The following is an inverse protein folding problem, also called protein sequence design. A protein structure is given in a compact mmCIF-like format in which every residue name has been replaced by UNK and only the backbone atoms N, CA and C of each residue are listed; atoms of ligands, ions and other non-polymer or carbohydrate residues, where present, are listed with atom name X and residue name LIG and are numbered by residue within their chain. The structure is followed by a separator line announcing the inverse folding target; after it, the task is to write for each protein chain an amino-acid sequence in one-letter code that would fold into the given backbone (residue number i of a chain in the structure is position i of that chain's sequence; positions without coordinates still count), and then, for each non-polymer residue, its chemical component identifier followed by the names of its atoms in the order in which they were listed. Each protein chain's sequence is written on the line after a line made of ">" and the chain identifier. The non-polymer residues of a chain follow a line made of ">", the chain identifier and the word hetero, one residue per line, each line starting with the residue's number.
data_IF_770657144995
#
_entry.id   IF_770657144995
#
_cell.length_a   1.000
_cell.length_b   1.000
_cell.length_c   1.000
_cell.angle_alpha   90.00
_cell.angle_beta   90.00
_cell.angle_gamma   90.00
#
_symmetry.space_group_name_H-M   'P 1'
#
loop_
_entity.id
_entity.type
_entity.pdbx_description
1 polymer ?
#
# COMPACT_ATOMS: atom_id res chain seq x y z
N UNK A 1 -15.64 -57.12 -8.21
CA UNK A 1 -15.49 -56.55 -9.54
C UNK A 1 -15.71 -55.18 -9.30
N UNK A 2 -15.10 -54.08 -8.57
CA UNK A 2 -14.66 -53.11 -8.35
C UNK A 2 -15.19 -52.24 -9.49
N UNK A 3 -16.09 -51.27 -9.65
CA UNK A 3 -16.37 -50.46 -10.77
C UNK A 3 -15.21 -49.50 -10.89
N UNK A 4 -14.59 -49.46 -11.97
CA UNK A 4 -13.53 -48.33 -12.14
C UNK A 4 -14.28 -46.79 -11.56
N UNK A 5 -13.37 -46.51 -10.28
CA UNK A 5 -13.32 -45.06 -9.53
C UNK A 5 -13.36 -44.30 -10.64
N UNK A 6 -14.60 -43.74 -10.90
CA UNK A 6 -14.71 -42.46 -11.73
C UNK A 6 -14.18 -41.25 -11.17
N UNK A 7 -12.71 -40.71 -11.10
CA UNK A 7 -12.50 -39.81 -10.60
C UNK A 7 -13.02 -38.45 -11.59
N UNK A 8 -13.94 -38.64 -12.29
CA UNK A 8 -14.85 -37.44 -13.09
C UNK A 8 -15.44 -36.57 -11.73
N UNK A 9 -15.77 -37.96 -11.15
CA UNK A 9 -16.60 -37.17 -10.14
C UNK A 9 -15.55 -36.72 -8.96
N UNK A 10 -15.53 -35.52 -9.18
CA UNK A 10 -14.42 -34.21 -8.71
C UNK A 10 -14.33 -34.30 -7.39
N UNK A 11 -13.72 -33.40 -6.86
CA UNK A 11 -13.40 -33.67 -5.46
C UNK A 11 -14.26 -32.49 -4.38
N UNK A 12 -14.68 -32.82 -3.46
CA UNK A 12 -15.28 -31.87 -2.31
C UNK A 12 -14.58 -30.87 -2.19
N UNK A 13 -15.19 -29.53 -2.30
CA UNK A 13 -14.61 -28.14 -2.34
C UNK A 13 -15.22 -27.45 -0.78
N UNK A 14 -14.47 -27.07 0.20
CA UNK A 14 -14.62 -26.73 1.20
C UNK A 14 -14.90 -25.18 0.98
N UNK A 15 -16.35 -24.35 1.05
CA UNK A 15 -16.29 -23.07 0.15
C UNK A 15 -16.10 -21.83 1.27
N UNK A 16 -15.74 -22.37 2.29
CA UNK A 16 -15.36 -21.26 3.31
C UNK A 16 -13.69 -21.12 3.00
N UNK A 17 -13.11 -21.72 1.99
CA UNK A 17 -11.86 -21.44 1.67
C UNK A 17 -11.11 -20.88 0.57
N UNK A 18 -11.85 -21.73 -0.63
CA UNK A 18 -12.60 -21.40 -1.63
C UNK A 18 -13.39 -21.02 -3.00
N UNK A 19 -14.21 -20.71 -2.12
CA UNK A 19 -15.23 -20.35 -2.55
C UNK A 19 -15.05 -18.85 -3.36
N UNK A 20 -16.49 -18.35 -3.74
CA UNK A 20 -16.81 -17.20 -4.32
C UNK A 20 -16.50 -16.54 -3.59
N UNK A 21 -17.15 -15.62 -2.83
CA UNK A 21 -16.66 -15.16 -2.06
C UNK A 21 -15.75 -14.44 -1.21
N UNK A 22 -14.41 -15.48 -0.94
CA UNK A 22 -13.40 -15.76 -0.48
C UNK A 22 -12.21 -14.99 -1.57
N UNK A 23 -12.52 -15.78 -2.57
CA UNK A 23 -11.89 -15.32 -4.25
C UNK A 23 -11.84 -13.57 -4.25
N UNK A 24 -13.16 -13.67 -4.73
CA UNK A 24 -13.34 -11.81 -4.61
C UNK A 24 -13.40 -10.86 -3.21
N UNK A 25 -13.42 -11.50 -2.74
CA UNK A 25 -12.84 -10.63 -1.45
C UNK A 25 -11.10 -10.20 -1.73
N UNK A 26 -10.39 -11.75 -1.55
CA UNK A 26 -8.95 -11.22 -2.08
C UNK A 26 -8.78 -10.40 -3.02
N UNK A 27 -9.59 -10.99 -4.39
CA UNK A 27 -9.67 -9.64 -6.17
C UNK A 27 -9.77 -8.46 -5.50
N UNK A 28 -10.39 -7.94 -4.69
CA UNK A 28 -11.12 -6.39 -4.33
C UNK A 28 -9.85 -6.45 -3.77
N UNK A 29 -9.34 -6.33 -2.39
CA UNK A 29 -8.57 -6.10 -1.30
C UNK A 29 -7.28 -5.94 -2.19
N UNK A 30 -6.79 -6.92 -3.17
CA UNK A 30 -5.91 -6.71 -3.53
C UNK A 30 -5.64 -5.38 -4.49
N UNK A 31 -6.62 -5.45 -5.27
CA UNK A 31 -6.81 -4.12 -6.49
C UNK A 31 -7.29 -2.67 -5.72
N UNK A 32 -8.15 -2.90 -4.51
CA UNK A 32 -8.02 -1.91 -3.67
C UNK A 32 -6.88 -1.02 -2.90
N UNK A 33 -5.97 -2.36 -2.11
CA UNK A 33 -4.14 -1.74 -1.59
C UNK A 33 -3.97 -0.92 -2.94
N UNK A 34 -3.25 -1.42 -3.97
CA UNK A 34 -2.62 -1.05 -4.94
C UNK A 34 -3.77 0.54 -5.27
N UNK A 35 -4.44 0.83 -5.50
CA UNK A 35 -5.60 2.11 -5.61
C UNK A 35 -4.97 2.80 -4.79
N UNK A 36 -5.14 2.47 -3.32
CA UNK A 36 -5.06 3.43 -2.28
C UNK A 36 -3.97 3.66 -1.75
N UNK A 37 -2.50 3.15 -2.27
CA UNK A 37 -1.25 3.34 -1.77
C UNK A 37 -0.57 4.42 -3.13
N UNK A 38 -1.22 4.82 -4.31
CA UNK A 38 -1.18 5.16 -5.45
C UNK A 38 -2.20 6.75 -5.31
N UNK A 39 -2.86 6.48 -4.26
CA UNK A 39 -3.62 8.07 -4.16
C UNK A 39 -3.74 8.58 -2.12
N UNK A 40 -3.49 7.37 -1.41
CA UNK A 40 -3.60 8.20 -0.06
C UNK A 40 -2.25 7.76 0.58
N UNK A 41 -0.88 7.65 0.61
CA UNK A 41 0.04 7.11 1.23
C UNK A 41 -0.11 7.30 2.65
N UNK A 42 -1.13 7.92 2.93
CA UNK A 42 -1.04 8.38 4.87
C UNK A 42 -2.24 7.50 5.36
N UNK A 43 -3.22 6.83 4.29
CA UNK A 43 -3.81 5.74 4.43
C UNK A 43 -3.38 4.73 4.37
N UNK A 44 -2.54 4.17 3.54
CA UNK A 44 -1.93 3.05 3.35
C UNK A 44 -1.18 1.90 4.37
N UNK A 45 -0.77 2.23 5.19
CA UNK A 45 -0.29 1.55 6.41
C UNK A 45 -1.46 1.14 7.00
N UNK A 46 -2.52 1.34 6.93
CA UNK A 46 -3.35 0.90 7.65
C UNK A 46 -4.19 -0.29 6.66
N UNK A 47 -4.54 0.25 5.58
CA UNK A 47 -5.28 -1.11 4.61
C UNK A 47 -3.92 -2.11 4.50
N UNK A 48 -2.87 -1.26 3.92
CA UNK A 48 -1.69 -2.74 4.14
C UNK A 48 -1.44 -3.96 5.15
N UNK A 49 -2.04 -3.52 6.31
CA UNK A 49 -2.15 -4.15 7.55
C UNK A 49 -3.44 -5.26 7.58
N UNK A 50 -4.59 -4.51 7.19
CA UNK A 50 -5.94 -5.59 7.53
C UNK A 50 -5.44 -6.63 6.11
N UNK A 51 -4.90 -6.15 4.77
CA UNK A 51 -4.71 -7.04 3.84
C UNK A 51 -3.64 -8.26 4.41
N UNK A 52 -2.58 -7.52 4.93
CA UNK A 52 -1.56 -8.82 5.32
C UNK A 52 -2.07 -9.26 6.51
N UNK A 53 -3.20 -8.88 7.45
CA UNK A 53 -3.61 -9.66 8.66
C UNK A 53 -4.62 -11.13 7.33
N UNK A 54 -5.31 -10.88 6.87
CA UNK A 54 -6.26 -11.60 5.98
C UNK A 54 -5.64 -12.60 5.33
N UNK A 55 -4.45 -12.28 4.82
CA UNK A 55 -3.72 -12.97 3.94
C UNK A 55 -2.92 -14.22 4.99
N UNK A 56 -2.58 -13.30 6.27
CA UNK A 56 -1.71 -14.23 6.99
C UNK A 56 -2.77 -15.46 7.24
N UNK A 57 -3.87 -14.86 7.52
CA UNK A 57 -4.91 -15.66 8.31
C UNK A 57 -5.73 -17.17 7.46
N UNK A 58 -5.59 -16.51 6.28
CA UNK A 58 -5.97 -17.42 5.15
C UNK A 58 -4.87 -18.55 5.39
N UNK A 59 -3.42 -18.41 5.00
CA UNK A 59 -2.50 -19.21 5.34
C UNK A 59 -2.32 -19.90 6.44
N UNK A 60 -2.77 -19.19 7.75
CA UNK A 60 -2.70 -20.16 8.75
C UNK A 60 -4.20 -21.46 8.97
N UNK A 61 -4.92 -20.83 8.32
CA UNK A 61 -6.43 -21.58 8.23
C UNK A 61 -5.88 -22.88 7.36
N UNK A 62 -5.18 -22.51 5.93
CA UNK A 62 -4.44 -23.69 5.36
C UNK A 62 -3.81 -24.81 6.03
N UNK A 63 -3.07 -24.31 6.88
CA UNK A 63 -2.01 -24.81 7.22
C UNK A 63 -3.15 -26.21 8.66
N UNK A 64 -3.73 -25.42 9.02
CA UNK A 64 -4.47 -25.97 10.15
C UNK A 64 -5.08 -27.25 9.26
N UNK A 65 -6.07 -27.06 8.11
CA UNK A 65 -6.89 -27.84 7.19
C UNK A 65 -5.96 -28.89 6.98
N UNK A 66 -4.66 -28.47 6.01
CA UNK A 66 -3.66 -29.55 5.97
C UNK A 66 -3.43 -30.42 7.01
N UNK A 67 -3.08 -29.86 8.38
CA UNK A 67 -2.91 -30.99 9.42
C UNK A 67 -3.91 -31.54 9.57
N UNK A 68 -5.25 -31.60 9.20
CA UNK A 68 -6.66 -31.93 9.62
C UNK A 68 -6.84 -33.11 9.04
N UNK A 69 -5.99 -33.05 7.57
CA UNK A 69 -6.48 -33.66 6.47
C UNK A 69 -7.78 -33.26 5.60
N UNK A 70 -8.32 -31.94 5.57
CA UNK A 70 -9.74 -31.99 5.13
C UNK A 70 -9.25 -30.44 3.92
N UNK A 71 -7.63 -31.08 3.84
CA UNK A 71 -7.47 -29.32 2.50
C UNK A 71 -6.91 -30.81 1.58
N UNK A 72 -7.55 -30.88 0.67
CA UNK A 72 -7.31 -31.24 -0.75
C UNK A 72 -6.09 -30.60 -1.69
N UNK A 73 -4.96 -31.40 -2.34
CA UNK A 73 -4.38 -30.80 -3.16
C UNK A 73 -4.81 -29.75 -4.23
N UNK A 74 -6.02 -30.00 -4.40
CA UNK A 74 -6.53 -28.83 -5.68
C UNK A 74 -6.96 -27.31 -5.03
N UNK A 75 -7.30 -27.92 -3.56
CA UNK A 75 -7.53 -26.26 -2.65
C UNK A 75 -6.32 -25.56 -2.21
N UNK A 76 -5.32 -26.56 -1.72
CA UNK A 76 -3.99 -26.17 -1.67
C UNK A 76 -3.26 -25.41 -2.65
N UNK A 77 -3.30 -25.67 -3.78
CA UNK A 77 -3.46 -25.31 -4.73
C UNK A 77 -4.03 -23.68 -4.86
N UNK A 78 -5.22 -23.33 -4.88
CA UNK A 78 -5.92 -22.77 -5.04
C UNK A 78 -5.42 -21.32 -3.82
N UNK A 79 -5.31 -21.77 -2.69
CA UNK A 79 -4.81 -20.97 -1.48
C UNK A 79 -3.59 -20.71 -2.24
N UNK A 80 -2.71 -21.17 -2.29
CA UNK A 80 -1.23 -20.98 -3.22
C UNK A 80 -1.26 -19.95 -4.04
N UNK A 81 -2.38 -19.70 -5.10
CA UNK A 81 -2.27 -18.69 -5.78
C UNK A 81 -2.80 -17.61 -5.35
N UNK A 82 -3.94 -17.47 -4.05
CA UNK A 82 -3.98 -16.38 -3.96
C UNK A 82 -3.23 -15.66 -3.20
N UNK A 83 -2.87 -16.47 -2.44
CA UNK A 83 -1.58 -16.08 -1.03
C UNK A 83 -0.27 -15.15 -1.85
N UNK A 84 -0.39 -15.92 -3.52
CA UNK A 84 1.07 -15.36 -4.32
C UNK A 84 0.63 -13.94 -5.02
N UNK A 85 -0.62 -13.96 -5.17
CA UNK A 85 -1.25 -12.88 -5.50
C UNK A 85 -1.48 -11.49 -4.68
N UNK A 86 -1.84 -11.90 -3.56
CA UNK A 86 -1.56 -11.34 -2.28
C UNK A 86 -0.30 -10.78 -1.74
N UNK A 87 0.57 -11.45 -2.23
CA UNK A 87 2.35 -11.53 -1.77
C UNK A 87 2.69 -10.19 -2.47
N UNK A 88 2.26 -10.20 -4.30
CA UNK A 88 2.78 -9.84 -5.00
C UNK A 88 2.27 -7.99 -4.93
N UNK A 89 0.72 -8.10 -4.44
CA UNK A 89 0.55 -6.61 -4.67
C UNK A 89 0.83 -5.97 -2.89
N UNK A 90 0.65 -6.55 -2.19
CA UNK A 90 1.34 -6.01 -1.10
C UNK A 90 3.22 -5.72 -1.45
N UNK A 91 3.75 -6.53 -2.11
CA UNK A 91 5.54 -5.97 -2.81
C UNK A 91 5.45 -4.95 -3.27
N UNK A 92 4.00 -4.77 -4.60
CA UNK A 92 3.92 -3.60 -5.03
C UNK A 92 3.16 -2.30 -4.44
N UNK A 93 2.75 -2.77 -3.63
CA UNK A 93 2.10 -1.53 -2.55
C UNK A 93 3.33 -1.04 -1.75
N UNK A 94 4.30 -1.73 -0.75
CA UNK A 94 5.59 -1.55 -0.23
C UNK A 94 6.26 -0.35 -0.98
N UNK A 95 6.57 -1.14 -2.48
CA UNK A 95 7.71 -0.63 -3.15
C UNK A 95 6.79 1.25 -3.55
N UNK A 96 5.71 1.11 -3.95
CA UNK A 96 4.96 2.37 -4.46
C UNK A 96 5.09 3.21 -2.86
N UNK A 97 4.80 2.52 -1.83
CA UNK A 97 4.86 3.45 -0.90
C UNK A 97 6.18 4.09 0.05
N UNK A 98 7.40 2.90 -0.40
CA UNK A 98 8.48 3.81 -0.42
C UNK A 98 8.98 4.99 -1.01
N UNK A 99 8.71 4.89 -2.04
CA UNK A 99 8.77 6.05 -3.08
C UNK A 99 8.02 7.26 -3.11
N UNK A 100 6.98 7.18 -2.48
CA UNK A 100 6.34 8.10 -1.84
C UNK A 100 7.02 8.67 -0.62
N UNK A 101 7.48 7.90 0.30
CA UNK A 101 8.05 8.60 1.43
C UNK A 101 8.93 9.00 1.00
N UNK A 102 10.16 8.96 0.77
CA UNK A 102 11.73 9.53 0.16
C UNK A 102 11.08 10.54 -0.25
N UNK A 103 10.08 11.17 -1.09
CA UNK A 103 9.65 12.73 -1.30
C UNK A 103 9.41 13.49 -0.44
N UNK A 104 8.44 12.91 0.61
CA UNK A 104 8.29 13.46 1.71
C UNK A 104 9.36 13.73 2.69
N UNK A 105 10.31 13.00 2.98
CA UNK A 105 10.97 13.10 3.91
C UNK A 105 12.13 13.80 3.87
N UNK A 106 12.38 14.31 2.52
CA UNK A 106 12.71 15.60 2.02
C UNK A 106 12.28 17.03 2.30
N UNK A 107 10.61 17.23 1.62
CA UNK A 107 10.11 18.24 2.57
C UNK A 107 10.06 18.39 3.89
N UNK A 108 10.25 17.02 5.00
CA UNK A 108 9.54 17.56 6.07
C UNK A 108 10.84 17.83 6.72
N UNK A 109 12.31 17.41 6.58
CA UNK A 109 13.73 17.71 7.31
C UNK A 109 13.44 18.86 7.59
N UNK A 110 12.72 19.91 7.46
CA UNK A 110 12.91 21.03 7.96
C UNK A 110 12.15 21.42 9.15
N UNK A 111 11.51 20.23 9.62
CA UNK A 111 10.75 20.38 10.76
C UNK A 111 10.74 19.19 12.14
N UNK A 112 11.65 19.51 12.95
CA UNK A 112 11.65 19.12 14.09
C UNK A 112 11.24 18.54 15.08
N UNK A 113 10.51 16.70 14.85
CA UNK A 113 10.18 16.46 15.67
C UNK A 113 9.53 14.58 15.22
N UNK A 114 11.14 14.13 14.10
CA UNK A 114 10.87 13.48 13.16
C UNK A 114 11.18 11.61 13.97
N UNK A 115 11.61 11.49 14.58
CA UNK A 115 12.02 10.13 15.67
C UNK A 115 11.12 9.30 15.90
N UNK A 116 9.82 9.81 16.63
CA UNK A 116 8.70 8.88 16.87
C UNK A 116 7.86 8.27 15.74
N UNK A 117 7.28 8.64 14.72
CA UNK A 117 6.54 8.65 13.01
C UNK A 117 7.50 7.42 12.72
N UNK A 118 8.65 7.48 12.92
CA UNK A 118 9.45 7.01 11.65
C UNK A 118 10.15 5.24 12.38
N UNK A 119 9.59 5.16 13.75
CA UNK A 119 9.22 3.54 14.17
C UNK A 119 8.09 3.16 14.16
N UNK A 120 7.32 3.36 14.05
CA UNK A 120 5.74 2.79 13.52
C UNK A 120 5.42 2.44 12.22
N UNK A 121 5.99 2.86 11.32
CA UNK A 121 6.02 2.83 10.13
C UNK A 121 7.15 1.80 9.60
N UNK A 122 8.05 1.67 10.14
CA UNK A 122 9.30 0.44 10.03
C UNK A 122 8.59 -1.14 10.47
N UNK A 123 7.86 -0.38 11.63
CA UNK A 123 7.02 -2.24 11.70
C UNK A 123 6.06 -2.59 11.00
N UNK A 124 5.31 -1.91 10.32
CA UNK A 124 4.36 -2.51 8.77
C UNK A 124 5.38 -3.16 8.09
N UNK A 125 6.31 -2.44 7.95
CA UNK A 125 7.31 -2.89 6.61
C UNK A 125 7.86 -4.64 6.80
N UNK A 126 8.22 -4.30 8.32
CA UNK A 126 8.60 -5.76 8.52
C UNK A 126 7.96 -6.75 8.66
N UNK A 127 6.34 -6.63 9.10
CA UNK A 127 5.57 -7.71 9.45
C UNK A 127 4.79 -7.87 7.62
N UNK A 128 5.12 -7.18 6.94
CA UNK A 128 4.66 -7.19 5.72
C UNK A 128 5.95 -8.36 4.86
N UNK A 129 6.81 -8.05 4.77
CA UNK A 129 8.18 -8.70 4.37
C UNK A 129 7.83 -10.56 5.10
N UNK A 130 8.02 -10.27 6.53
CA UNK A 130 7.71 -12.00 7.09
C UNK A 130 6.60 -12.63 6.97
N UNK A 131 5.34 -11.63 6.82
CA UNK A 131 4.29 -12.44 6.12
C UNK A 131 4.87 -13.06 4.87
N UNK A 132 5.44 -12.06 4.02
CA UNK A 132 5.93 -12.35 2.30
C UNK A 132 6.88 -13.85 2.62
N UNK A 133 7.90 -13.65 3.22
CA UNK A 133 8.79 -14.70 3.69
C UNK A 133 7.27 -15.93 4.41
N UNK A 134 6.66 -16.08 5.20
CA UNK A 134 5.81 -16.95 5.64
C UNK A 134 5.33 -17.69 4.54
N UNK A 135 4.51 -16.87 3.98
CA UNK A 135 3.16 -17.58 2.27
C UNK A 135 4.67 -18.23 1.16
N UNK A 136 5.56 -17.83 0.82
CA UNK A 136 6.55 -18.38 0.35
C UNK A 136 7.01 -19.43 0.49
N UNK A 137 7.39 -19.82 2.12
CA UNK A 137 7.85 -20.92 2.66
C UNK A 137 6.29 -21.91 2.62
N UNK A 138 5.21 -21.31 2.57
CA UNK A 138 3.95 -22.37 2.54
C UNK A 138 3.84 -22.64 1.07
N UNK A 139 4.14 -22.21 0.05
CA UNK A 139 3.99 -22.41 -0.79
C UNK A 139 5.18 -23.48 -1.47
N UNK A 140 6.35 -23.32 -1.32
CA UNK A 140 7.16 -24.10 -1.28
C UNK A 140 6.99 -25.26 -0.33
N UNK A 141 6.55 -25.18 0.90
CA UNK A 141 6.16 -26.93 1.62
C UNK A 141 5.04 -27.77 0.61
N UNK A 142 3.78 -26.97 0.01
CA UNK A 142 2.66 -26.92 -0.81
C UNK A 142 3.41 -28.05 -2.28
N UNK A 143 4.43 -27.52 -2.63
CA UNK A 143 5.06 -28.24 -4.04
C UNK A 143 5.71 -29.31 -3.68
N UNK A 144 6.57 -28.60 -2.33
CA UNK A 144 7.33 -30.08 -2.32
C UNK A 144 6.69 -31.43 -1.16
N UNK A 145 5.74 -31.10 -0.67
CA UNK A 145 5.30 -32.34 0.14
C UNK A 145 3.83 -32.32 -0.37
N UNK A 146 3.59 -32.53 -1.48
CA UNK A 146 2.43 -32.95 -2.60
C UNK A 146 1.86 -34.25 -2.23
N UNK A 147 2.56 -35.34 -1.52
CA UNK A 147 2.44 -36.58 -0.77
C UNK A 147 0.99 -36.51 0.27
N UNK A 148 1.29 -35.40 1.20
CA UNK A 148 0.26 -34.77 2.08
C UNK A 148 -0.76 -34.63 2.13
N UNK A 149 -0.99 -33.80 0.83
CA UNK A 149 -2.28 -33.56 0.35
C UNK A 149 -2.98 -33.88 -0.90
N UNK A 150 -2.47 -35.63 -0.92
CA UNK A 150 -2.75 -36.68 -2.10
C UNK A 150 -3.64 -37.68 -0.99
N UNK A 151 -4.65 -37.49 -0.15
CA UNK A 151 -5.47 -37.95 0.25
C UNK A 151 -6.42 -38.62 -0.92
N UNK A 152 -6.58 -37.96 -1.98
CA UNK A 152 -7.62 -38.70 -2.82
C UNK A 152 -6.89 -39.21 -3.81
N UNK A 153 -7.10 -40.56 -4.23
CA UNK A 153 -6.86 -41.10 -5.80
C UNK A 153 -6.79 -40.44 -6.42
N UNK A 154 -7.78 -39.46 -7.36
CA UNK A 154 -8.26 -38.57 -7.87
C UNK A 154 -6.79 -37.20 -8.18
N UNK A 155 -6.22 -37.17 -7.06
CA UNK A 155 -4.98 -35.97 -7.30
C UNK A 155 -4.39 -35.67 -8.52
N UNK A 156 -3.95 -37.19 -8.96
CA UNK A 156 -3.24 -37.44 -10.19
C UNK A 156 -3.58 -37.11 -11.38
N UNK A 157 -4.98 -36.72 -11.77
CA UNK A 157 -5.62 -35.34 -12.79
C UNK A 157 -6.06 -34.58 -12.68
N UNK A 158 -5.35 -33.74 -11.43
CA UNK A 158 -5.16 -32.24 -11.27
C UNK A 158 -4.72 -31.86 -12.67
N UNK A 159 -5.15 -31.07 -13.03
CA UNK A 159 -4.20 -30.01 -13.78
C UNK A 159 -3.98 -28.81 -13.47
N UNK A 160 -2.80 -28.37 -13.48
CA UNK A 160 -2.16 -27.04 -13.02
C UNK A 160 -1.70 -26.14 -14.18
N UNK A 161 -2.78 -24.79 -14.36
CA UNK A 161 -2.47 -24.09 -15.50
C UNK A 161 -1.63 -22.95 -14.77
N UNK A 162 -0.89 -22.90 -16.17
CA UNK A 162 0.26 -21.66 -16.23
C UNK A 162 0.25 -21.43 -17.41
N UNK A 163 0.51 -20.04 -17.60
CA UNK A 163 1.43 -18.96 -18.93
C UNK A 163 0.09 -18.91 -19.23
N UNK A 164 -1.04 -18.52 -19.24
CA UNK A 164 -2.49 -17.97 -19.95
C UNK A 164 -3.19 -19.30 -20.58
N UNK A 165 -2.80 -20.84 -20.47
CA UNK A 165 -3.42 -21.83 -20.74
C UNK A 165 -2.71 -23.23 -20.86
N UNK A 166 -1.71 -23.29 -20.50
CA UNK A 166 -0.94 -24.40 -20.51
C UNK A 166 -0.84 -25.20 -19.27
N UNK A 167 -1.87 -26.22 -19.70
CA UNK A 167 -2.28 -27.47 -18.66
C UNK A 167 -0.81 -28.35 -18.63
N UNK A 168 -0.47 -28.34 -17.12
CA UNK A 168 0.43 -29.37 -17.10
C UNK A 168 -0.38 -30.09 -15.80
N UNK A 169 -0.11 -31.29 -15.86
CA UNK A 169 -0.22 -32.60 -15.03
C UNK A 169 0.70 -32.05 -13.72
N UNK A 170 -0.12 -31.45 -12.59
CA UNK A 170 0.21 -31.13 -11.57
C UNK A 170 1.26 -31.48 -10.40
N UNK A 171 1.12 -33.01 -10.35
CA UNK A 171 2.40 -33.70 -9.62
C UNK A 171 3.09 -33.86 -10.15
N UNK A 172 3.09 -34.05 -11.64
CA UNK A 172 4.02 -34.31 -12.48
C UNK A 172 5.60 -33.07 -12.66
N UNK A 173 4.75 -32.30 -13.79
CA UNK A 173 5.42 -31.94 -14.45
C UNK A 173 5.29 -30.28 -13.77
N UNK A 174 3.67 -30.02 -13.56
CA UNK A 174 3.64 -28.69 -12.54
C UNK A 174 4.68 -28.77 -11.38
N UNK A 175 4.66 -30.07 -10.27
CA UNK A 175 5.52 -30.17 -9.30
C UNK A 175 6.65 -29.44 -9.99
N UNK A 176 7.79 -29.80 -10.62
CA UNK A 176 9.22 -29.22 -10.98
C UNK A 176 8.95 -27.52 -11.42
N UNK A 177 8.24 -27.60 -11.82
CA UNK A 177 7.72 -25.89 -12.68
C UNK A 177 7.62 -25.11 -11.33
N UNK A 178 6.31 -25.23 -10.49
CA UNK A 178 5.93 -24.86 -9.28
C UNK A 178 6.82 -24.91 -8.04
N UNK A 179 7.86 -25.51 -8.07
CA UNK A 179 8.97 -25.48 -7.12
C UNK A 179 10.61 -24.47 -7.69
N UNK A 180 10.08 -24.60 -9.05
CA UNK A 180 11.65 -23.92 -9.68
C UNK A 180 11.16 -22.47 -9.94
N UNK A 181 9.41 -22.28 -10.03
CA UNK A 181 9.35 -20.40 -10.05
C UNK A 181 9.39 -20.38 -8.72
N UNK A 182 8.46 -21.14 -7.76
CA UNK A 182 8.66 -20.37 -6.52
C UNK A 182 10.42 -20.37 -5.54
N UNK A 183 11.08 -21.13 -6.40
CA UNK A 183 12.39 -21.28 -6.09
C UNK A 183 13.06 -19.51 -6.68
N UNK A 184 12.80 -19.49 -7.08
CA UNK A 184 13.20 -18.29 -8.57
C UNK A 184 12.89 -17.28 -7.82
N UNK A 185 11.74 -17.36 -7.26
CA UNK A 185 11.58 -16.17 -7.02
C UNK A 185 11.13 -15.52 -5.34
N UNK A 186 11.20 -16.53 -4.96
CA UNK A 186 11.85 -16.46 -3.73
C UNK A 186 13.05 -15.97 -3.14
N UNK A 187 13.67 -16.65 -4.51
CA UNK A 187 15.51 -15.79 -4.34
C UNK A 187 15.72 -14.48 -4.87
N UNK A 188 14.43 -14.29 -5.69
CA UNK A 188 14.54 -12.83 -6.07
C UNK A 188 13.90 -12.08 -5.41
N UNK A 189 13.34 -12.44 -4.63
CA UNK A 189 12.89 -11.40 -3.26
C UNK A 189 13.76 -11.67 -2.10
N UNK A 190 14.70 -12.08 -1.72
CA UNK A 190 15.73 -12.72 -0.85
C UNK A 190 16.87 -11.25 -0.97
N UNK A 191 17.13 -11.58 -2.47
CA UNK A 191 17.77 -10.25 -2.79
C UNK A 191 17.54 -8.73 -2.64
N UNK A 192 16.13 -8.59 -3.20
CA UNK A 192 15.96 -7.32 -2.93
C UNK A 192 15.30 -7.03 -1.64
N UNK A 193 15.40 -7.46 -0.69
CA UNK A 193 15.13 -7.80 0.52
C UNK A 193 16.30 -7.28 1.70
N UNK A 194 17.27 -8.13 1.10
CA UNK A 194 18.47 -7.73 1.26
C UNK A 194 19.45 -6.95 1.17
N UNK A 195 18.79 -6.13 -0.45
CA UNK A 195 19.43 -5.23 -0.76
C UNK A 195 18.88 -3.82 -0.50
N UNK A 196 17.72 -4.08 0.02
CA UNK A 196 16.82 -2.88 1.00
C UNK A 196 17.21 -2.76 2.15
N UNK A 197 17.35 -4.09 3.02
CA UNK A 197 17.96 -4.41 4.04
C UNK A 197 19.36 -3.32 4.47
N UNK A 198 20.13 -3.87 3.49
CA UNK A 198 22.05 -3.30 3.61
C UNK A 198 21.99 -1.62 3.11
N UNK A 199 20.98 -1.07 2.40
CA UNK A 199 21.27 -0.04 1.88
C UNK A 199 20.72 1.16 2.98
N UNK A 200 19.15 0.29 4.05
CA UNK A 200 19.00 1.18 4.89
C UNK A 200 19.80 0.96 5.96
N UNK A 201 20.99 0.08 6.23
CA UNK A 201 22.07 -0.10 7.42
C UNK A 201 22.71 0.74 7.09
N UNK A 202 23.45 1.17 5.67
CA UNK A 202 24.19 1.64 5.59
C UNK A 202 23.78 2.93 5.34
N UNK A 203 22.73 3.89 5.36
CA UNK A 203 22.14 4.93 5.60
C UNK A 203 22.16 5.04 6.91
N UNK A 204 22.01 4.34 7.28
CA UNK A 204 21.73 4.85 9.48
C UNK A 204 23.58 4.66 9.43
N UNK A 205 24.50 3.72 9.08
CA UNK A 205 26.20 3.94 9.50
C UNK A 205 26.57 5.30 8.84
N UNK A 206 25.79 6.24 8.14
CA UNK A 206 26.84 7.54 7.63
C UNK A 206 26.48 8.56 9.09
N UNK A 207 27.65 8.61 10.00
CA UNK A 207 28.35 8.68 11.29
C UNK A 207 27.28 10.62 11.01
N UNK A 208 26.53 11.14 12.24
CA UNK A 208 26.41 12.46 12.24
C UNK A 208 27.78 13.22 12.77
N UNK A 209 28.83 12.76 11.99
CA UNK A 209 29.96 13.72 12.18
C UNK A 209 30.00 14.60 11.13
N UNK A 210 29.39 14.60 10.23
CA UNK A 210 29.40 15.93 8.98
C UNK A 210 28.44 16.79 9.37
N UNK A 211 27.58 16.62 10.63
CA UNK A 211 26.83 17.95 11.13
C UNK A 211 27.50 18.34 12.52
N UNK A 212 28.57 17.81 13.22
CA UNK A 212 28.89 18.45 13.93
C UNK A 212 30.37 19.03 12.91
N UNK A 213 30.65 18.85 12.05
CA UNK A 213 31.60 19.41 11.14
C UNK A 213 30.93 20.74 10.60
N UNK A 214 29.46 20.89 10.43
CA UNK A 214 28.83 22.49 9.97
C UNK A 214 28.67 23.69 11.09
N UNK A 215 28.61 22.72 12.44
CA UNK A 215 28.56 23.39 13.83
C UNK A 215 29.99 23.97 14.26
N UNK A 216 30.68 23.88 13.49
CA UNK A 216 32.44 24.04 14.57
C UNK A 216 32.66 25.60 13.24
N UNK A 217 32.14 25.73 12.40
CA UNK A 217 32.29 27.36 11.90
C UNK A 217 32.09 28.51 12.23
N UNK A 218 32.74 29.10 13.13
CA UNK A 218 32.34 29.90 13.84
C UNK A 218 31.84 30.95 13.41
N UNK A 219 30.54 31.26 13.66
CA UNK A 219 29.94 32.89 12.91
C UNK A 219 30.80 33.74 13.27
N UNK A 220 31.67 34.11 12.23
CA UNK A 220 32.11 35.56 12.28
C UNK A 220 31.04 36.15 12.00
N UNK A 221 30.30 36.87 13.18
CA UNK A 221 29.60 37.79 13.67
C UNK A 221 30.28 39.06 13.14
N UNK A 222 29.73 39.58 11.77
CA UNK A 222 30.14 40.46 11.14
C UNK A 222 28.99 41.61 12.02
N UNK A 223 29.81 42.28 12.84
CA UNK A 223 29.60 43.28 13.60
C UNK A 223 29.40 44.31 12.89
N UNK A 224 28.31 45.30 12.45
CA UNK A 224 27.37 46.21 11.43
C UNK A 224 28.15 47.25 12.42
N UNK A 225 28.93 47.90 11.39
CA UNK A 225 29.67 49.40 12.72
C UNK A 225 28.19 50.32 12.79
N UNK A 226 28.58 50.69 14.17
CA UNK A 226 27.81 51.45 14.96
C UNK A 226 26.96 52.41 14.48
N UNK A 227 25.43 52.27 14.66
CA UNK A 227 24.75 52.67 14.75
C UNK A 227 24.54 53.48 16.37
N UNK A 228 25.29 54.94 15.89
CA UNK A 228 25.31 56.09 17.26
C UNK A 228 23.64 55.96 18.11
N UNK A 229 23.92 55.71 19.24
CA UNK A 229 23.11 55.56 20.31
C UNK A 229 23.06 56.94 20.67
N UNK A 230 21.98 57.87 20.70
CA UNK A 230 21.72 59.53 21.11
C UNK A 230 21.04 59.22 22.67
N UNK A 231 22.05 59.30 23.58
CA UNK A 231 21.69 59.28 25.05
C UNK A 231 20.92 60.06 25.61
N UNK A 232 19.26 60.55 25.37
CA UNK A 232 18.89 61.68 26.14
C UNK A 232 18.96 60.92 27.57
N UNK A 233 18.77 62.28 28.14
CA UNK A 233 18.59 61.89 29.99
C UNK A 233 17.36 62.43 30.40
N UNK A 234 16.67 61.96 31.90
CA UNK A 234 15.72 62.77 32.41
C UNK A 234 14.72 61.98 32.75
N UNK A 235 14.05 61.68 33.20
CA UNK A 235 14.20 61.96 35.22
C UNK A 235 12.96 60.91 35.87
N UNK A 236 13.51 60.80 36.66
CA UNK A 236 12.12 60.19 37.75
C UNK A 236 11.06 60.45 38.01
N UNK A 237 10.29 59.43 38.31
CA UNK A 237 9.25 59.30 39.80
C UNK A 237 8.50 58.21 39.71
N UNK A 238 8.03 57.45 40.92
CA UNK A 238 7.07 56.39 41.29
C UNK A 238 5.94 56.53 41.20
N UNK A 239 4.97 55.96 41.64
CA UNK A 239 4.69 54.08 42.07
C UNK A 239 3.52 53.68 41.18
N UNK A 240 3.97 52.39 41.83
CA UNK A 240 2.64 51.02 41.55
C UNK A 240 1.14 51.58 42.44
N UNK A 241 0.64 50.42 42.44
CA UNK A 241 -0.84 49.98 41.62
C UNK A 241 -2.44 50.44 42.28
N UNK A 242 -4.08 49.91 42.21
CA UNK A 242 -3.82 48.50 41.30
C UNK A 242 -4.91 48.62 40.96
N UNK A 243 -5.35 47.28 39.53
CA UNK A 243 -6.89 46.69 39.69
C UNK A 243 -7.62 47.52 39.16
N UNK A 244 -9.24 46.66 38.68
CA UNK A 244 -9.94 46.02 38.20
C UNK A 244 -10.93 45.99 36.69
N UNK A 245 -11.24 45.12 36.18
CA UNK A 245 -12.85 44.83 35.58
C UNK A 245 -13.25 45.87 34.61
N UNK A 246 -14.04 45.04 33.63
CA UNK A 246 -14.99 45.23 32.53
C UNK A 246 -14.06 45.79 31.81
N UNK A 247 -14.55 45.78 30.39
CA UNK A 247 -16.33 45.29 29.41
C UNK A 247 -16.54 46.43 29.02
N UNK A 248 -17.06 46.10 27.74
CA UNK A 248 -18.08 46.37 26.41
C UNK A 248 -17.48 48.18 26.22
N UNK A 249 -18.08 49.03 24.43
CA UNK A 249 -18.53 48.03 23.72
C UNK A 249 -17.98 49.27 22.49
N UNK A 250 -19.10 50.20 21.32
CA UNK A 250 -18.50 50.02 20.33
C UNK A 250 -18.25 51.47 19.80
N UNK A 251 -17.70 51.37 18.59
CA UNK A 251 -18.26 52.87 17.53
C UNK A 251 -17.02 53.07 16.78
N UNK A 252 -16.89 54.10 15.60
CA UNK A 252 -16.33 53.59 14.19
C UNK A 252 -15.59 55.03 14.67
N UNK A 253 -14.66 55.12 13.15
CA UNK A 253 -14.08 56.19 11.98
C UNK A 253 -13.03 55.65 11.08
N UNK A 254 -13.79 55.94 9.85
CA UNK A 254 -13.13 56.94 8.90
C UNK A 254 -12.48 57.40 8.95
N UNK A 255 -11.45 57.38 7.87
CA UNK A 255 -10.32 58.15 7.43
C UNK A 255 -10.24 57.69 5.87
N UNK A 256 -10.90 58.48 5.14
CA UNK A 256 -11.13 58.48 3.38
C UNK A 256 -9.64 59.13 3.15
N UNK A 257 -9.06 57.82 2.31
CA UNK A 257 -7.78 58.40 1.35
C UNK A 257 -8.46 58.10 0.28
N UNK A 258 -9.05 58.80 -0.66
CA UNK A 258 -8.87 58.48 -2.31
C UNK A 258 -7.73 59.28 -2.63
N UNK A 259 -7.11 58.21 -3.80
CA UNK A 259 -6.21 58.56 -4.31
C UNK A 259 -6.66 57.24 -5.94
N UNK A 260 -7.27 58.14 -6.76
CA UNK A 260 -8.02 57.61 -7.70
C UNK A 260 -6.44 57.09 -8.98
N UNK A 261 -6.43 56.19 -9.22
CA UNK A 261 -5.30 55.52 -10.31
C UNK A 261 -6.43 54.97 -11.35
N UNK A 262 -7.33 55.56 -12.52
CA UNK A 262 -7.66 55.25 -13.37
C UNK A 262 -6.73 54.59 -14.13
N UNK A 263 -6.71 53.06 -14.65
CA UNK A 263 -6.33 52.75 -15.69
C UNK A 263 -6.43 51.27 -16.06
N UNK A 264 -7.25 51.19 -17.19
CA UNK A 264 -7.11 50.09 -18.19
C UNK A 264 -7.81 48.89 -17.89
N UNK A 265 -9.23 48.59 -17.52
CA UNK A 265 -10.37 47.33 -17.46
C UNK A 265 -9.62 46.67 -19.20
N UNK A 266 -8.79 46.02 -19.20
CA UNK A 266 -8.50 44.97 -20.29
C UNK A 266 -9.35 43.66 -20.57
N UNK A 267 -10.01 43.75 -21.04
CA UNK A 267 -10.83 43.06 -21.19
C UNK A 267 -10.27 41.28 -21.03
N UNK A 268 -10.03 40.72 -20.04
CA UNK A 268 -9.60 39.39 -19.82
C UNK A 268 -10.67 37.80 -20.44
N UNK A 269 -10.50 38.28 -21.73
CA UNK A 269 -11.11 37.18 -22.34
C UNK A 269 -11.07 35.51 -21.81
N UNK A 270 -12.20 35.18 -21.30
CA UNK A 270 -12.41 33.62 -20.33
C UNK A 270 -12.03 32.68 -21.07
N UNK A 271 -10.79 32.65 -21.47
CA UNK A 271 -10.30 31.44 -22.17
C UNK A 271 -10.88 30.15 -22.03
N UNK A 272 -12.04 29.46 -22.46
CA UNK A 272 -12.03 28.06 -21.44
C UNK A 272 -10.72 27.52 -22.05
N UNK A 273 -10.05 27.28 -21.13
CA UNK A 273 -8.74 26.15 -20.65
C UNK A 273 -9.56 24.72 -20.71
N UNK A 274 -9.49 23.93 -22.15
CA UNK A 274 -9.79 23.05 -22.18
C UNK A 274 -8.80 22.16 -21.53
N UNK A 275 -9.39 21.62 -20.15
CA UNK A 275 -8.78 21.17 -19.23
C UNK A 275 -7.94 19.68 -20.20
N UNK A 276 -6.72 19.71 -20.15
CA UNK A 276 -5.74 18.26 -20.68
C UNK A 276 -5.40 17.98 -19.68
N UNK A 277 -6.74 16.75 -19.58
CA UNK A 277 -7.06 16.10 -18.07
C UNK A 277 -5.68 14.73 -17.98
N UNK A 278 -5.72 14.52 -19.48
CA UNK A 278 -4.69 13.09 -19.68
C UNK A 278 -3.45 13.74 -20.01
N UNK A 279 -2.86 15.02 -19.91
CA UNK A 279 -0.93 15.24 -20.06
C UNK A 279 -0.62 15.28 -18.58
N UNK A 280 -0.93 15.15 -17.71
CA UNK A 280 -0.48 15.43 -16.17
C UNK A 280 0.12 14.14 -15.49
N UNK A 281 -0.74 13.05 -16.08
CA UNK A 281 0.03 11.76 -15.34
C UNK A 281 1.47 11.43 -15.06
N UNK A 282 2.16 11.24 -14.25
CA UNK A 282 3.56 10.70 -13.99
C UNK A 282 3.70 9.57 -14.77
N UNK A 283 4.32 9.29 -15.97
CA UNK A 283 4.17 7.96 -17.25
C UNK A 283 5.06 7.29 -16.37
N UNK A 284 5.85 7.33 -15.19
CA UNK A 284 6.10 6.16 -14.59
C UNK A 284 4.97 5.64 -13.46
N UNK A 285 4.48 6.22 -13.02
CA UNK A 285 3.28 5.53 -12.10
C UNK A 285 2.45 5.22 -13.50
N UNK A 286 1.55 5.68 -14.08
CA UNK A 286 1.26 5.29 -15.07
C UNK A 286 1.40 3.55 -15.45
N UNK A 287 2.49 3.65 -15.87
CA UNK A 287 3.63 2.04 -16.61
C UNK A 287 3.59 1.31 -15.59
N UNK A 288 3.98 1.75 -13.99
CA UNK A 288 3.71 0.36 -12.66
C UNK A 288 1.56 0.14 -12.90
N UNK A 289 1.15 1.52 -12.66
CA UNK A 289 -0.41 0.42 -12.84
C UNK A 289 -0.80 -0.19 -14.00
N UNK A 290 -0.40 0.14 -15.20
CA UNK A 290 -0.71 -0.42 -16.07
C UNK A 290 0.06 -2.41 -16.31
N UNK A 291 1.24 -2.57 -15.53
CA UNK A 291 1.91 -3.42 -15.83
C UNK A 291 1.05 -4.46 -13.96
N UNK A 292 0.72 -3.56 -13.00
CA UNK A 292 -0.12 -4.31 -12.12
C UNK A 292 -1.15 -4.95 -12.26
N UNK A 293 -2.34 -4.05 -13.33
CA UNK A 293 -3.97 -4.10 -13.95
C UNK A 293 -3.56 -5.41 -14.79
N UNK A 294 -1.82 -5.87 -15.79
CA UNK A 294 -1.40 -7.23 -16.68
C UNK A 294 -1.63 -8.40 -15.26
N UNK A 295 -0.61 -7.95 -14.41
CA UNK A 295 0.21 -9.30 -13.54
C UNK A 295 -1.03 -9.61 -12.57
N UNK A 296 -2.59 -9.02 -12.42
CA UNK A 296 -2.86 -9.16 -11.66
C UNK A 296 -4.29 -9.65 -12.23
N UNK A 297 -4.49 -9.41 -13.57
CA UNK A 297 -5.75 -9.41 -14.84
C UNK A 297 -5.10 -11.65 -15.12
N UNK A 298 -3.85 -11.19 -15.06
CA UNK A 298 -2.84 -12.84 -15.20
C UNK A 298 -3.66 -13.86 -13.73
N UNK A 299 -2.88 -13.82 -12.49
CA UNK A 299 -3.51 -14.36 -11.27
C UNK A 299 -5.02 -14.20 -11.23
N UNK A 300 -6.06 -13.83 -11.88
CA UNK A 300 -7.23 -14.23 -11.79
C UNK A 300 -7.79 -15.21 -12.73
N UNK A 301 -7.38 -14.61 -14.06
CA UNK A 301 -7.59 -15.51 -14.90
C UNK A 301 -6.79 -17.35 -14.54
N UNK A 302 -5.72 -16.91 -14.57
CA UNK A 302 -5.19 -18.11 -13.74
C UNK A 302 -5.80 -19.43 -13.01
N UNK A 303 -6.47 -18.28 -11.89
CA UNK A 303 -7.42 -18.75 -10.92
C UNK A 303 -8.45 -19.15 -11.34
N UNK A 304 -9.33 -19.02 -12.11
CA UNK A 304 -10.29 -19.22 -12.29
C UNK A 304 -10.36 -20.31 -13.86
N UNK A 305 -9.15 -20.31 -14.45
CA UNK A 305 -8.55 -21.23 -15.41
C UNK A 305 -8.58 -22.64 -14.31
N UNK A 306 -7.92 -21.91 -13.38
CA UNK A 306 -7.70 -23.34 -12.40
C UNK A 306 -9.03 -24.38 -12.22
N UNK A 307 -10.10 -23.77 -11.95
CA UNK A 307 -11.34 -24.12 -11.26
C UNK A 307 -11.89 -24.66 -12.51
N UNK A 308 -12.13 -24.00 -13.61
CA UNK A 308 -12.80 -24.28 -15.11
C UNK A 308 -12.18 -25.88 -15.12
N UNK A 309 -10.99 -26.13 -14.94
CA UNK A 309 -10.51 -27.18 -15.49
C UNK A 309 -10.39 -28.61 -14.10
N UNK A 310 -10.71 -28.67 -13.06
CA UNK A 310 -10.78 -29.01 -12.25
C UNK A 310 -12.37 -29.08 -11.25
N UNK A 311 -13.21 -29.02 -12.18
CA UNK A 311 -14.90 -28.91 -11.42
C UNK A 311 -14.92 -29.91 -10.42
N UNK A 312 -15.56 -28.80 -9.39
CA UNK A 312 -15.99 -30.10 -8.13
C UNK A 312 -17.36 -30.74 -8.60
N UNK A 313 -17.78 -32.01 -7.96
CA UNK A 313 -19.13 -32.48 -7.99
C UNK A 313 -20.08 -31.66 -7.59
N UNK A 314 -20.13 -31.41 -6.39
CA UNK A 314 -21.10 -30.72 -5.56
C UNK A 314 -21.12 -29.09 -6.46
N UNK A 315 -22.22 -28.88 -6.28
CA UNK A 315 -22.59 -27.16 -6.87
C UNK A 315 -22.78 -26.66 -5.30
N UNK A 316 -21.65 -26.93 -4.68
CA UNK A 316 -21.84 -26.33 -3.56
C UNK A 316 -20.39 -24.64 -3.34
N UNK A 317 -19.82 -24.76 -4.77
CA UNK A 317 -19.35 -23.82 -5.44
C UNK A 317 -20.00 -22.38 -5.54
N UNK A 318 -21.55 -22.96 -5.87
CA UNK A 318 -22.69 -21.85 -5.59
C UNK A 318 -23.13 -21.27 -4.55
N UNK A 319 -23.34 -22.16 -3.40
CA UNK A 319 -23.40 -21.67 -1.60
C UNK A 319 -22.42 -20.89 -1.18
N UNK A 320 -23.30 -20.03 -0.28
CA UNK A 320 -22.60 -18.71 -0.31
C UNK A 320 -22.55 -19.29 1.40
N UNK A 321 -21.57 -19.64 2.26
CA UNK A 321 -20.48 -20.11 3.35
C UNK A 321 -20.29 -18.55 4.34
N UNK A 322 -20.52 -18.82 5.68
CA UNK A 322 -20.25 -17.83 6.70
C UNK A 322 -18.80 -17.34 6.14
N UNK A 323 -17.88 -18.25 5.77
CA UNK A 323 -16.52 -17.48 5.67
C UNK A 323 -16.59 -16.66 4.43
N UNK A 324 -17.27 -17.18 4.05
CA UNK A 324 -17.73 -15.75 2.48
C UNK A 324 -17.47 -14.71 2.32
N UNK A 325 -18.90 -14.64 3.41
CA UNK A 325 -19.82 -13.63 3.50
C UNK A 325 -18.58 -12.56 4.51
N UNK A 326 -17.74 -13.19 5.57
CA UNK A 326 -17.07 -12.54 6.65
C UNK A 326 -16.11 -12.20 5.98
N UNK A 327 -15.32 -13.02 4.82
CA UNK A 327 -14.14 -12.58 4.02
C UNK A 327 -14.77 -10.51 2.93
N UNK A 328 -15.57 -10.38 2.51
CA UNK A 328 -16.67 -9.85 1.92
C UNK A 328 -16.40 -8.57 2.65
N UNK A 329 -16.72 -8.68 4.37
CA UNK A 329 -17.02 -7.85 5.11
C UNK A 329 -15.86 -7.03 5.83
N UNK A 330 -14.80 -8.11 5.69
CA UNK A 330 -13.06 -7.27 5.66
C UNK A 330 -12.92 -6.57 4.77
N UNK A 331 -13.34 -6.96 3.56
CA UNK A 331 -13.07 -5.88 2.34
C UNK A 331 -13.64 -4.72 2.45
N UNK A 332 -14.66 -4.23 3.31
CA UNK A 332 -15.29 -2.85 3.74
C UNK A 332 -14.26 -1.93 3.91
N UNK A 333 -13.68 -1.81 4.75
CA UNK A 333 -12.67 -0.75 5.54
C UNK A 333 -12.16 -0.27 4.25
N UNK A 334 -11.32 -1.38 3.69
CA UNK A 334 -10.60 -1.01 1.83
C UNK A 334 -11.18 -0.07 0.52
N UNK A 335 -12.62 -0.70 1.00
CA UNK A 335 -13.46 0.25 0.01
C UNK A 335 -13.73 1.85 0.27
N UNK A 336 -14.00 1.75 1.61
CA UNK A 336 -14.61 3.26 2.38
C UNK A 336 -13.00 4.15 2.22
N UNK A 337 -11.46 3.32 2.81
CA UNK A 337 -10.98 4.13 2.71
C UNK A 337 -10.21 4.78 1.18
N UNK A 338 -10.82 4.34 0.19
CA UNK A 338 -10.54 3.84 -1.16
C UNK A 338 -11.41 5.17 -1.74
N UNK A 339 -12.99 5.49 -1.75
CA UNK A 339 -14.08 6.19 -1.95
C UNK A 339 -13.17 7.77 -0.60
N UNK A 340 -13.19 7.46 0.28
CA UNK A 340 -12.38 8.66 0.81
C UNK A 340 -11.44 9.39 0.35
N UNK A 341 -10.29 8.39 -0.17
CA UNK A 341 -8.84 9.06 -0.71
C UNK A 341 -9.62 10.25 -2.38
N UNK A 342 -10.41 8.92 -2.59
CA UNK A 342 -11.36 9.38 -4.40
C UNK A 342 -11.70 10.76 -3.90
N UNK A 343 -12.60 10.97 -2.84
CA UNK A 343 -13.41 11.93 -2.80
C UNK A 343 -12.42 13.12 -1.87
N UNK A 344 -11.42 12.91 -1.79
CA UNK A 344 -11.25 14.39 -0.33
C UNK A 344 -9.63 14.38 -1.89
N UNK A 345 -9.14 13.81 -2.55
CA UNK A 345 -7.76 14.12 -3.71
C UNK A 345 -8.86 14.87 -4.71
N UNK A 346 -9.77 14.30 -5.16
CA UNK A 346 -10.76 14.35 -7.03
C UNK A 346 -9.28 13.30 -7.59
N UNK A 347 -9.65 13.19 -8.91
CA UNK A 347 -9.07 12.76 -9.96
C UNK A 347 -8.05 13.98 -10.14
N UNK A 348 -7.87 15.34 -9.19
CA UNK A 348 -6.99 16.11 -9.66
C UNK A 348 -5.63 15.83 -9.15
N UNK A 349 -4.80 16.32 -10.20
CA UNK A 349 -3.00 15.53 -9.41
C UNK A 349 -2.29 16.65 -8.04
N UNK A 350 -2.47 15.53 -6.89
CA UNK A 350 -1.66 16.10 -5.60
C UNK A 350 -0.72 17.24 -5.95
N UNK A 351 0.47 17.08 -6.89
CA UNK A 351 1.38 18.11 -6.93
C UNK A 351 1.36 19.63 -7.18
N UNK A 352 -0.07 19.91 -7.54
CA UNK A 352 -0.37 21.51 -7.93
C UNK A 352 -0.76 22.40 -6.90
N UNK A 353 -1.52 21.09 -5.96
CA UNK A 353 -2.72 21.84 -4.66
C UNK A 353 -1.68 22.43 -3.10
N UNK A 354 -0.42 21.38 -3.16
CA UNK A 354 0.91 21.37 -2.17
C UNK A 354 1.38 23.02 -2.89
N UNK A 355 1.87 23.56 -4.34
CA UNK A 355 2.66 23.89 -4.66
C UNK A 355 1.98 25.27 -4.30
N UNK A 356 0.19 25.33 -4.74
CA UNK A 356 -0.66 27.00 -4.55
C UNK A 356 -0.42 26.78 -2.58
N UNK A 357 -0.70 26.25 -1.77
CA UNK A 357 -0.87 26.57 -0.82
C UNK A 357 0.31 27.13 -0.10
N UNK A 358 1.74 26.65 -0.54
CA UNK A 358 2.95 27.04 0.07
C UNK A 358 3.16 28.35 -0.60
N UNK A 359 2.65 29.02 -1.88
CA UNK A 359 2.72 30.38 -2.43
C UNK A 359 1.62 30.94 -1.67
N UNK A 360 0.70 30.89 -1.31
CA UNK A 360 -0.02 31.66 -0.62
C UNK A 360 0.12 32.02 0.94
N UNK A 361 1.50 31.14 1.84
CA UNK A 361 1.88 31.70 2.96
C UNK A 361 3.50 32.52 2.88
N UNK A 362 3.72 32.20 1.81
CA UNK A 362 4.71 32.98 1.66
C UNK A 362 4.57 34.67 0.88
N UNK A 363 3.42 35.10 0.64
CA UNK A 363 2.78 36.26 0.39
C UNK A 363 1.58 36.91 1.33
#
# INVERSE_FOLDING_TARGET
>A
MDSPFDCKQGQSVNPDISGIGVRLSFYLQNFLLVLLVDRSWEDAPSALWTFTSTSCGLTIAAIVQARSGQLSFFQALQVSNLVWMANFGTFLALASYSRHRERHEEEEEQITDKSKKTQAQNWVKVVAMFQMFFSMSLTFYTWSRTDVFNQDHCAQFVKYVAFFAVDFPALTSGKKLGLSATALLTFGYLLVTAHEMYSSYMRRKKPASEDLEMRGKPQITVTSPDTLEVTIPDGALQPEPPSPIRSHSPHPSVSTNMSSNTNKTTGRSKRHRRHSWATNMDPMLLGISIFQLLVFAYFIVSTELLLKHNPAVDSSDKEWGFGQILALIVAVPSVVSVFKAFRDHGFENLHHRKSKAQWKKRG
#
